data_IF_444198046364
#
_entry.id   IF_444198046364
#
_cell.length_a   1.000
_cell.length_b   1.000
_cell.length_c   1.000
_cell.angle_alpha   90.00
_cell.angle_beta   90.00
_cell.angle_gamma   90.00
#
_symmetry.space_group_name_H-M   'P 1'
#
loop_
_entity.id
_entity.type
_entity.pdbx_description
1 polymer ?
#
# COMPACT_ATOMS: atom_id res chain seq x y z
N UNK A 1 -6.07 14.53 3.28
CA UNK A 1 -6.26 14.96 1.79
C UNK A 1 -7.40 15.77 2.09
N UNK A 2 -7.00 16.79 1.50
CA UNK A 2 -7.97 18.21 1.64
C UNK A 2 -8.30 18.65 0.19
N UNK A 3 -10.05 19.02 0.10
CA UNK A 3 -10.01 19.92 -1.21
C UNK A 3 -9.98 21.28 -1.03
N UNK A 4 -9.94 22.13 -2.20
CA UNK A 4 -10.07 23.37 -1.65
C UNK A 4 -11.44 23.98 -2.50
N UNK A 5 -12.03 24.56 -1.90
CA UNK A 5 -13.49 24.79 -2.55
C UNK A 5 -13.41 26.39 -1.97
N UNK A 6 -13.57 27.73 -2.94
CA UNK A 6 -14.41 28.84 -2.25
C UNK A 6 -13.62 29.00 -1.01
N UNK A 7 -12.17 29.18 -1.19
CA UNK A 7 -10.83 29.85 0.24
C UNK A 7 -11.15 28.90 1.32
N UNK A 8 -11.91 28.07 1.00
CA UNK A 8 -12.08 26.70 2.04
C UNK A 8 -11.20 25.45 1.90
N UNK A 9 -10.80 24.49 2.77
CA UNK A 9 -9.84 23.61 2.92
C UNK A 9 -10.89 22.69 3.66
N UNK A 10 -11.31 21.44 3.32
CA UNK A 10 -11.98 20.34 3.67
C UNK A 10 -11.74 19.00 3.51
N UNK A 11 -11.48 17.97 4.48
CA UNK A 11 -10.71 17.27 4.27
C UNK A 11 -10.59 15.74 5.25
N UNK A 12 -10.02 15.03 5.26
CA UNK A 12 -9.46 13.87 6.11
C UNK A 12 -8.07 13.87 6.23
N UNK A 13 -7.67 13.43 7.47
CA UNK A 13 -6.64 13.28 7.66
C UNK A 13 -6.41 11.52 8.22
N UNK A 14 -5.20 10.99 7.74
CA UNK A 14 -4.79 9.58 8.39
C UNK A 14 -3.29 9.76 9.21
N UNK A 15 -3.63 8.88 10.28
CA UNK A 15 -2.46 9.03 11.08
C UNK A 15 -1.88 7.75 10.87
N UNK A 16 -0.32 7.54 11.60
CA UNK A 16 0.26 6.11 12.10
C UNK A 16 0.17 6.24 13.11
N UNK A 17 0.67 4.61 13.60
CA UNK A 17 0.83 4.62 15.39
C UNK A 17 1.16 5.20 16.20
N UNK A 18 2.61 5.54 15.39
CA UNK A 18 3.58 6.67 16.00
C UNK A 18 3.10 8.39 16.36
N UNK A 19 2.09 8.54 15.63
CA UNK A 19 1.30 9.98 15.46
C UNK A 19 0.07 9.98 16.30
N UNK A 20 -0.28 10.44 17.06
CA UNK A 20 -1.88 10.99 17.80
C UNK A 20 -2.02 12.44 16.69
N UNK A 21 -2.71 11.88 15.49
CA UNK A 21 -3.18 13.78 14.97
C UNK A 21 -4.29 13.95 15.95
N UNK A 22 -5.00 13.36 16.50
CA UNK A 22 -5.98 14.10 17.54
C UNK A 22 -5.19 15.06 18.44
N UNK A 23 -4.65 14.36 19.19
CA UNK A 23 -2.92 15.42 20.27
C UNK A 23 -2.63 16.54 19.71
N UNK A 24 -2.40 16.11 18.12
CA UNK A 24 -1.34 17.23 17.44
C UNK A 24 -2.29 18.35 17.43
N UNK A 25 -3.61 17.95 16.78
CA UNK A 25 -4.35 19.52 16.49
C UNK A 25 -5.07 19.65 17.18
N UNK A 26 -5.80 18.96 18.32
CA UNK A 26 -6.87 19.68 19.47
C UNK A 26 -6.38 20.54 20.13
N UNK A 27 -5.27 21.05 20.17
CA UNK A 27 -4.33 22.56 21.10
C UNK A 27 -4.92 23.65 20.65
N UNK A 28 -5.14 23.16 19.02
CA UNK A 28 -4.96 24.15 17.81
C UNK A 28 -6.14 24.40 17.29
N UNK A 29 -7.70 24.05 18.21
CA UNK A 29 -8.51 24.26 17.46
C UNK A 29 -9.32 25.39 16.88
N UNK A 30 -8.69 26.19 17.25
CA UNK A 30 -9.32 27.74 17.04
C UNK A 30 -8.86 28.05 15.05
N UNK A 31 -8.14 26.96 14.91
CA UNK A 31 -7.54 26.75 13.23
C UNK A 31 -8.82 26.51 12.63
N UNK A 32 -9.24 25.85 12.90
CA UNK A 32 -10.61 25.06 12.21
C UNK A 32 -11.89 25.37 12.51
N UNK A 33 -12.61 25.81 11.17
CA UNK A 33 -14.24 25.99 11.09
C UNK A 33 -14.72 24.66 11.88
N UNK A 34 -14.48 23.38 11.31
CA UNK A 34 -14.68 22.36 11.98
C UNK A 34 -13.69 21.16 12.04
N UNK A 35 -13.74 20.67 12.74
CA UNK A 35 -12.57 19.55 13.61
C UNK A 35 -13.02 18.65 14.25
N UNK A 36 -12.76 17.33 14.41
CA UNK A 36 -12.92 16.10 15.16
C UNK A 36 -12.61 15.04 14.49
N UNK A 37 -11.88 13.98 15.55
CA UNK A 37 -11.22 12.72 15.20
C UNK A 37 -10.92 11.54 16.42
N UNK A 38 -10.12 11.03 16.14
CA UNK A 38 -9.31 10.13 16.92
C UNK A 38 -7.97 10.18 16.93
N UNK A 39 -6.96 9.45 17.64
CA UNK A 39 -5.78 9.56 17.57
C UNK A 39 -5.31 9.03 15.90
N UNK A 40 -6.13 8.03 14.86
CA UNK A 40 -5.21 7.54 14.00
C UNK A 40 -6.37 8.03 12.57
N UNK A 41 -7.29 8.97 13.33
CA UNK A 41 -7.77 9.76 11.97
C UNK A 41 -8.78 11.44 12.60
N UNK A 42 -8.64 12.39 11.75
CA UNK A 42 -9.61 13.47 11.98
C UNK A 42 -10.26 13.63 10.68
N UNK A 43 -10.83 14.41 10.71
CA UNK A 43 -12.02 15.52 9.77
C UNK A 43 -11.84 16.82 10.10
N UNK A 44 -11.11 17.66 9.22
CA UNK A 44 -11.55 18.66 9.61
C UNK A 44 -11.83 19.97 7.93
N UNK A 45 -12.16 21.06 8.89
CA UNK A 45 -12.62 22.22 7.42
C UNK A 45 -12.14 23.24 7.93
N UNK A 46 -11.15 24.09 7.33
CA UNK A 46 -10.34 25.59 7.63
C UNK A 46 -10.37 26.59 6.67
N UNK A 47 -9.82 27.78 6.62
CA UNK A 47 -9.79 28.77 5.75
C UNK A 47 -8.50 28.19 4.54
N UNK A 48 -7.98 27.85 3.63
CA UNK A 48 -7.22 27.34 2.54
C UNK A 48 -6.47 28.44 3.07
N UNK A 49 -6.09 29.78 3.84
CA UNK A 49 -4.62 30.57 3.95
C UNK A 49 -4.21 29.83 5.16
N UNK A 50 -5.05 28.84 5.70
CA UNK A 50 -4.46 28.43 7.49
C UNK A 50 -3.39 27.12 6.98
N UNK A 51 -3.63 26.68 5.67
CA UNK A 51 -2.90 25.70 5.51
C UNK A 51 -1.50 25.67 5.49
N UNK A 52 -0.32 26.58 5.46
CA UNK A 52 0.62 26.71 6.02
C UNK A 52 0.88 26.49 7.45
N UNK A 53 0.07 26.96 8.51
CA UNK A 53 0.25 26.95 9.78
C UNK A 53 0.30 25.49 10.37
N UNK A 54 -1.04 24.72 9.84
CA UNK A 54 -1.66 23.43 9.52
C UNK A 54 -0.32 22.71 9.58
N UNK A 55 0.32 22.63 8.53
CA UNK A 55 1.90 22.17 8.08
C UNK A 55 2.77 22.17 9.26
N UNK A 56 3.07 23.18 9.77
CA UNK A 56 3.87 24.02 10.78
C UNK A 56 3.91 23.26 12.06
N UNK A 57 2.39 22.98 12.56
CA UNK A 57 1.69 22.61 14.08
C UNK A 57 2.42 20.93 14.11
N UNK A 58 2.02 20.39 12.87
CA UNK A 58 1.97 18.77 12.15
C UNK A 58 3.64 18.51 12.28
N UNK A 59 4.46 19.28 11.93
CA UNK A 59 5.87 19.36 11.36
C UNK A 59 6.52 19.58 13.30
N UNK A 60 5.95 20.65 14.20
CA UNK A 60 6.35 20.64 15.15
C UNK A 60 6.25 19.71 16.03
N UNK A 61 4.86 19.09 16.16
CA UNK A 61 4.50 18.35 16.94
C UNK A 61 5.16 16.25 16.58
N UNK A 62 5.74 15.95 15.34
CA UNK A 62 6.21 15.07 14.98
C UNK A 62 7.99 15.23 15.65
N UNK A 63 8.54 15.87 15.57
CA UNK A 63 10.14 16.97 15.75
C UNK A 63 9.88 16.95 17.31
N UNK A 64 8.70 17.38 17.99
CA UNK A 64 8.80 17.76 19.67
C UNK A 64 8.99 16.31 19.99
N UNK A 65 8.13 15.00 19.59
CA UNK A 65 8.13 13.69 19.86
C UNK A 65 9.10 12.81 19.31
N UNK A 66 9.84 13.58 18.79
CA UNK A 66 10.88 12.80 18.37
C UNK A 66 11.00 11.77 17.66
N UNK A 67 9.42 11.83 16.89
CA UNK A 67 8.88 11.03 16.20
C UNK A 67 10.17 10.75 14.59
N UNK A 68 10.67 9.25 14.50
CA UNK A 68 11.52 9.27 12.97
C UNK A 68 9.97 8.88 11.97
N UNK A 69 9.69 10.14 11.41
CA UNK A 69 8.56 9.80 10.29
C UNK A 69 9.60 8.80 9.32
N UNK A 70 10.45 9.26 8.97
CA UNK A 70 11.40 8.12 7.97
C UNK A 70 11.26 6.48 8.27
N UNK A 71 10.77 6.39 9.56
CA UNK A 71 10.93 5.30 10.47
C UNK A 71 11.20 4.22 9.50
N UNK A 72 11.52 2.66 9.97
CA UNK A 72 11.86 1.93 8.94
C UNK A 72 9.94 1.29 8.71
N UNK A 73 9.88 1.07 7.77
CA UNK A 73 8.39 0.65 6.98
C UNK A 73 8.76 -0.96 7.11
N UNK A 74 8.46 -1.50 8.33
CA UNK A 74 8.40 -2.86 8.78
C UNK A 74 7.63 -3.34 7.49
N UNK A 75 7.39 -4.25 6.85
CA UNK A 75 6.47 -4.92 6.30
C UNK A 75 6.87 -6.99 6.92
N UNK A 76 5.73 -6.85 7.58
CA UNK A 76 5.22 -8.16 8.01
C UNK A 76 4.87 -9.43 7.24
N UNK A 77 5.85 -10.48 7.21
CA UNK A 77 5.44 -11.29 6.16
C UNK A 77 4.82 -12.78 7.43
N UNK A 78 3.58 -13.34 6.55
CA UNK A 78 3.12 -14.14 7.12
C UNK A 78 4.07 -16.09 7.06
N UNK A 79 4.40 -15.80 5.88
CA UNK A 79 4.84 -17.62 5.54
C UNK A 79 5.82 -17.19 4.19
N UNK A 80 6.42 -17.81 3.87
CA UNK A 80 7.64 -18.02 2.59
C UNK A 80 6.24 -19.00 1.75
N UNK A 81 5.77 -19.12 0.63
CA UNK A 81 4.95 -19.75 -0.36
C UNK A 81 6.00 -20.27 -1.12
N UNK A 82 5.91 -21.82 -1.70
CA UNK A 82 6.00 -22.72 -1.89
C UNK A 82 5.83 -22.62 -3.46
N UNK A 83 6.17 -21.49 -4.73
CA UNK A 83 5.69 -21.66 -5.86
C UNK A 83 4.98 -23.34 -6.73
N UNK A 84 6.03 -24.17 -6.57
CA UNK A 84 5.91 -25.14 -6.84
C UNK A 84 4.89 -26.19 -6.85
N UNK A 85 3.87 -25.54 -5.55
CA UNK A 85 2.67 -26.15 -4.61
C UNK A 85 1.55 -25.04 -4.65
N UNK A 86 1.52 -24.20 -5.29
CA UNK A 86 0.69 -23.04 -5.22
C UNK A 86 -0.40 -23.40 -6.20
N UNK A 87 -1.72 -23.82 -5.95
CA UNK A 87 -2.63 -23.85 -6.82
C UNK A 87 -3.93 -22.87 -6.41
N UNK A 88 -4.91 -22.93 -7.60
CA UNK A 88 -5.66 -22.12 -7.19
C UNK A 88 -6.77 -22.19 -6.14
N UNK A 89 -6.65 -24.27 -6.43
CA UNK A 89 -7.48 -24.38 -4.83
C UNK A 89 -7.01 -23.72 -3.49
N UNK A 90 -5.65 -23.82 -3.32
CA UNK A 90 -4.82 -23.06 -2.13
C UNK A 90 -5.29 -21.63 -1.84
N UNK A 91 -5.37 -21.00 -3.07
CA UNK A 91 -5.89 -19.32 -2.96
C UNK A 91 -6.97 -18.81 -3.06
N UNK A 92 -7.53 -19.84 -2.74
CA UNK A 92 -9.32 -19.93 -2.95
C UNK A 92 -9.44 -20.55 -1.60
N UNK A 93 -8.75 -21.10 -1.17
CA UNK A 93 -8.97 -21.84 0.89
C UNK A 93 -8.50 -20.35 1.67
N UNK A 94 -7.79 -19.03 1.09
CA UNK A 94 -7.39 -18.05 1.85
C UNK A 94 -8.77 -16.90 1.84
N UNK A 95 -9.93 -16.81 0.64
CA UNK A 95 -10.59 -16.25 0.71
C UNK A 95 -11.68 -16.88 1.93
N UNK A 96 -11.29 -17.84 2.53
CA UNK A 96 -12.34 -17.92 3.56
C UNK A 96 -12.04 -16.81 4.85
N UNK A 97 -10.99 -16.89 4.95
CA UNK A 97 -10.67 -15.93 5.69
C UNK A 97 -10.78 -14.41 5.74
N UNK A 98 -11.68 -14.08 4.77
CA UNK A 98 -12.40 -12.40 4.44
C UNK A 98 -13.98 -12.64 5.28
N UNK A 99 -14.11 -11.42 6.09
CA UNK A 99 -13.55 -9.94 5.43
C UNK A 99 -12.32 -9.56 5.47
N UNK A 100 -11.41 -9.17 5.01
CA UNK A 100 -10.26 -8.44 5.34
C UNK A 100 -10.12 -7.03 5.54
N UNK A 101 -9.35 -6.58 6.75
CA UNK A 101 -9.29 -5.19 7.29
C UNK A 101 -8.24 -4.87 8.13
N UNK A 102 -8.63 -3.94 8.78
CA UNK A 102 -7.95 -3.59 9.95
C UNK A 102 -7.02 -4.58 10.93
N UNK A 103 -8.01 -5.50 11.54
CA UNK A 103 -7.62 -6.10 12.59
C UNK A 103 -7.84 -7.89 11.95
N UNK A 104 -7.48 -7.97 10.78
CA UNK A 104 -7.42 -9.24 9.73
C UNK A 104 -7.27 -9.12 8.27
N UNK A 105 -5.84 -8.49 8.65
CA UNK A 105 -5.19 -7.96 7.44
C UNK A 105 -4.84 -9.35 6.19
N UNK A 106 -5.31 -9.37 5.19
CA UNK A 106 -4.76 -9.97 3.40
C UNK A 106 -3.47 -10.20 4.14
N UNK A 107 -3.29 -11.72 4.26
CA UNK A 107 -1.55 -12.24 4.02
C UNK A 107 -1.00 -12.26 3.09
N UNK A 108 0.35 -11.56 3.61
CA UNK A 108 1.59 -11.55 2.87
C UNK A 108 2.28 -12.34 2.52
N UNK A 109 2.72 -12.76 1.39
CA UNK A 109 3.75 -14.43 1.46
C UNK A 109 5.01 -13.54 0.74
N UNK A 110 6.33 -14.64 1.32
CA UNK A 110 7.66 -14.30 0.75
C UNK A 110 7.83 -15.26 -0.23
N UNK A 111 8.45 -14.39 -1.46
CA UNK A 111 8.83 -15.72 -2.44
C UNK A 111 9.99 -15.26 -3.12
N UNK A 112 11.01 -16.45 -3.36
CA UNK A 112 12.25 -16.05 -4.14
C UNK A 112 12.51 -17.15 -4.45
N UNK A 113 13.94 -17.68 -4.94
CA UNK A 113 14.16 -19.03 -6.09
C UNK A 113 13.51 -18.92 -7.15
N UNK A 114 13.00 -17.93 -7.76
CA UNK A 114 12.46 -18.19 -8.90
C UNK A 114 13.15 -17.18 -9.91
N UNK A 115 12.82 -17.54 -10.93
CA UNK A 115 13.08 -16.99 -12.25
C UNK A 115 12.01 -15.72 -13.01
N UNK A 116 12.93 -14.50 -13.49
CA UNK A 116 12.24 -13.67 -14.04
C UNK A 116 12.38 -13.78 -15.60
N UNK A 117 11.00 -14.57 -16.52
CA UNK A 117 11.10 -15.00 -17.65
C UNK A 117 10.92 -13.79 -18.66
N UNK A 118 9.80 -12.78 -18.16
CA UNK A 118 9.62 -11.65 -18.45
C UNK A 118 9.48 -10.22 -17.73
N UNK A 119 9.75 -9.16 -18.24
CA UNK A 119 9.07 -8.26 -17.56
C UNK A 119 8.57 -7.01 -18.53
N UNK A 120 7.62 -6.09 -18.08
CA UNK A 120 7.12 -5.50 -19.16
C UNK A 120 5.82 -4.20 -18.51
N UNK A 121 5.88 -3.24 -18.81
CA UNK A 121 4.73 -2.15 -18.33
C UNK A 121 3.66 -2.59 -19.03
N UNK A 122 2.55 -2.10 -18.00
CA UNK A 122 0.91 -2.40 -18.58
C UNK A 122 0.26 -1.20 -17.76
N UNK A 123 -1.04 -1.13 -18.35
CA UNK A 123 -2.10 -0.10 -18.09
C UNK A 123 -1.93 0.82 -19.24
N UNK A 124 -2.95 1.75 -18.85
CA UNK A 124 -2.65 3.41 -19.30
C UNK A 124 -1.75 3.89 -19.05
N UNK A 125 -0.72 4.93 -19.99
CA UNK A 125 0.66 5.23 -19.40
C UNK A 125 1.23 4.05 -18.94
N UNK A 126 1.53 2.71 -19.57
CA UNK A 126 2.27 2.02 -18.34
C UNK A 126 2.94 2.26 -17.19
N UNK A 127 1.70 2.74 -16.44
CA UNK A 127 2.03 2.95 -14.93
C UNK A 127 2.49 1.91 -14.18
N UNK A 128 1.95 0.55 -14.53
CA UNK A 128 2.22 -0.73 -13.89
C UNK A 128 3.27 -1.74 -14.63
N UNK A 129 3.97 -2.44 -13.22
CA UNK A 129 4.63 -3.23 -13.84
C UNK A 129 3.80 -5.42 -14.00
N UNK A 130 4.02 -5.91 -14.63
CA UNK A 130 3.90 -7.24 -15.08
C UNK A 130 4.94 -8.09 -15.27
N UNK A 131 5.39 -8.75 -13.91
CA UNK A 131 6.18 -9.86 -14.43
C UNK A 131 5.79 -11.28 -14.55
N UNK A 132 6.21 -11.87 -15.67
CA UNK A 132 6.46 -13.41 -15.69
C UNK A 132 7.50 -14.26 -15.02
N UNK A 133 6.91 -14.83 -14.12
CA UNK A 133 7.82 -15.84 -13.06
C UNK A 133 8.08 -17.48 -12.72
N UNK A 134 9.02 -18.24 -12.98
CA UNK A 134 8.83 -19.66 -13.39
C UNK A 134 9.43 -20.05 -11.94
N UNK A 135 9.22 -21.34 -11.55
CA UNK A 135 9.90 -21.88 -10.66
C UNK A 135 9.85 -23.35 -11.12
N UNK A 136 10.34 -24.26 -11.24
CA UNK A 136 10.30 -25.84 -11.79
C UNK A 136 9.71 -25.54 -13.32
N UNK A 137 8.08 -26.40 -12.85
CA UNK A 137 7.08 -26.57 -14.07
C UNK A 137 5.75 -25.30 -13.55
N UNK A 138 6.20 -24.58 -12.72
CA UNK A 138 5.04 -23.56 -12.66
C UNK A 138 5.37 -22.30 -12.92
N UNK A 139 4.43 -21.47 -13.14
CA UNK A 139 4.57 -20.23 -14.13
C UNK A 139 3.58 -19.40 -13.37
N UNK A 140 3.66 -17.95 -12.91
CA UNK A 140 2.97 -16.90 -12.65
C UNK A 140 2.90 -15.92 -13.06
N UNK A 141 1.81 -14.79 -13.19
CA UNK A 141 2.07 -13.67 -13.27
C UNK A 141 1.97 -12.70 -11.88
N UNK A 142 2.85 -12.05 -11.91
CA UNK A 142 2.88 -10.73 -10.61
C UNK A 142 2.41 -9.81 -11.09
N UNK A 143 2.09 -8.74 -10.79
CA UNK A 143 1.37 -7.47 -11.08
C UNK A 143 1.78 -6.47 -9.80
N UNK A 144 2.68 -5.34 -9.97
CA UNK A 144 3.02 -3.81 -9.23
C UNK A 144 2.42 -2.94 -9.78
N UNK A 145 1.95 -2.63 -8.81
CA UNK A 145 0.87 -1.45 -9.08
C UNK A 145 2.12 -0.15 -8.98
N UNK A 146 1.86 0.64 -9.86
CA UNK A 146 2.51 2.14 -9.86
C UNK A 146 3.95 1.94 -10.33
N UNK A 147 4.58 0.61 -10.62
CA UNK A 147 6.03 0.24 -10.59
C UNK A 147 6.80 -0.03 -11.88
N UNK A 148 5.77 0.53 -13.39
CA UNK A 148 5.57 0.16 -14.43
C UNK A 148 7.28 0.97 -15.42
N UNK A 149 7.71 1.89 -14.66
CA UNK A 149 9.15 2.29 -15.09
C UNK A 149 10.14 1.52 -14.88
N UNK A 150 9.89 0.76 -13.52
CA UNK A 150 10.80 -0.66 -13.31
C UNK A 150 11.17 -1.60 -14.47
N UNK A 151 10.48 -1.51 -15.62
CA UNK A 151 10.37 -2.64 -16.55
C UNK A 151 11.51 -3.27 -16.80
N UNK A 152 12.30 -2.09 -17.57
CA UNK A 152 13.39 -2.54 -17.80
C UNK A 152 14.53 -2.76 -16.74
N UNK A 153 14.45 -2.52 -15.47
CA UNK A 153 15.32 -3.04 -14.61
C UNK A 153 14.96 -4.38 -14.34
N UNK A 154 14.15 -4.95 -13.88
CA UNK A 154 13.33 -5.99 -13.87
C UNK A 154 13.60 -7.11 -14.96
N UNK A 155 13.73 -6.68 -16.08
CA UNK A 155 13.83 -7.52 -16.93
C UNK A 155 15.42 -7.97 -17.27
N UNK A 156 16.53 -7.65 -16.47
CA UNK A 156 17.55 -7.63 -16.36
C UNK A 156 18.25 -8.59 -15.28
N UNK A 157 16.86 -8.77 -13.75
CA UNK A 157 17.72 -8.99 -12.86
C UNK A 157 17.01 -10.62 -12.75
N UNK A 158 18.29 -11.88 -12.48
CA UNK A 158 18.35 -12.63 -12.64
C UNK A 158 17.37 -13.50 -11.34
N UNK A 159 17.99 -12.72 -10.11
CA UNK A 159 17.23 -13.20 -9.07
C UNK A 159 16.85 -12.02 -8.03
N UNK A 160 15.55 -11.97 -7.83
CA UNK A 160 14.31 -11.70 -7.14
C UNK A 160 14.05 -12.20 -5.90
N UNK A 161 13.34 -11.25 -5.23
CA UNK A 161 12.39 -11.62 -4.11
C UNK A 161 11.37 -10.68 -3.47
N UNK A 162 10.42 -11.05 -3.59
CA UNK A 162 8.85 -10.85 -3.48
C UNK A 162 7.85 -10.60 -2.01
N UNK A 163 7.35 -10.06 -1.69
CA UNK A 163 6.31 -9.72 -0.63
C UNK A 163 5.16 -9.73 -1.56
N UNK A 164 4.71 -10.81 -1.62
CA UNK A 164 3.52 -10.54 -2.40
C UNK A 164 1.85 -11.01 -1.39
N UNK A 165 0.66 -10.39 -2.39
CA UNK A 165 -0.65 -10.72 -2.14
C UNK A 165 -1.14 -11.70 -2.81
N UNK A 166 -2.54 -13.08 -2.45
CA UNK A 166 -2.70 -13.60 -3.68
C UNK A 166 -3.74 -13.56 -4.27
N UNK A 167 -3.76 -13.44 -5.68
CA UNK A 167 -5.31 -12.90 -5.91
C UNK A 167 -5.96 -13.94 -6.88
N UNK A 168 -7.31 -14.20 -7.18
CA UNK A 168 -8.15 -15.08 -8.29
C UNK A 168 -8.42 -13.44 -9.14
N UNK A 169 -7.62 -13.69 -10.66
CA UNK A 169 -8.24 -12.49 -11.50
C UNK A 169 -9.05 -13.34 -12.67
N UNK A 170 -10.14 -13.08 -12.73
CA UNK A 170 -11.26 -13.35 -13.94
C UNK A 170 -11.31 -12.14 -14.93
N UNK A 171 -10.87 -12.80 -16.24
CA UNK A 171 -10.79 -11.92 -17.21
C UNK A 171 -11.47 -13.16 -18.19
N UNK A 172 -12.40 -12.78 -19.33
CA UNK A 172 -12.98 -13.31 -20.38
C UNK A 172 -13.27 -14.51 -19.84
N UNK A 173 -13.77 -15.11 -18.60
CA UNK A 173 -14.50 -16.09 -18.53
C UNK A 173 -13.34 -17.16 -17.94
N UNK A 174 -11.84 -16.77 -17.65
CA UNK A 174 -10.92 -17.36 -17.48
C UNK A 174 -11.08 -17.32 -16.07
N UNK A 175 -10.28 -18.07 -15.09
CA UNK A 175 -9.70 -17.67 -13.74
C UNK A 175 -8.72 -18.11 -13.52
N UNK A 176 -7.85 -17.33 -13.00
CA UNK A 176 -6.42 -17.04 -12.88
C UNK A 176 -5.72 -17.11 -11.46
N UNK A 177 -4.73 -17.40 -11.39
CA UNK A 177 -4.10 -16.88 -9.91
C UNK A 177 -3.08 -16.04 -10.47
N UNK A 178 -3.17 -14.53 -9.51
CA UNK A 178 -2.28 -13.90 -9.97
C UNK A 178 -1.70 -13.16 -8.28
N UNK A 179 -0.30 -13.07 -8.91
CA UNK A 179 0.34 -12.52 -7.35
C UNK A 179 0.43 -10.93 -7.36
N UNK A 180 -0.07 -10.18 -6.15
CA UNK A 180 0.09 -8.71 -6.30
C UNK A 180 1.23 -8.72 -5.76
N UNK A 181 2.02 -7.89 -6.16
CA UNK A 181 3.14 -7.64 -5.59
C UNK A 181 3.58 -6.01 -4.80
N UNK A 182 3.86 -5.77 -3.61
CA UNK A 182 3.69 -5.09 -2.11
C UNK A 182 5.35 -4.02 -2.58
N UNK A 183 5.74 -4.60 -3.47
CA UNK A 183 7.25 -3.45 -3.81
C UNK A 183 7.76 -3.64 -4.67
#
# INVERSE_FOLDING_TARGET
>A
VLNIEDGRAKGSARSIEAVDIFEALNPHRELFIAFGGHAGAAGMTLEAEQLDALSEILETYVKDKGIDAKGKNTLYLDEELDLENLSLETVKSFERLAPFGMDNQKPVFYIRDFQVENARSMGASDSHLKLKISKGTASFEVVAFGQGSKATEFSQVKQLELAVTLSVNQWNGQTTLQLLSLI
#
